data_IF_024369419725
#
_entry.id   IF_024369419725
#
_cell.length_a   1.000
_cell.length_b   1.000
_cell.length_c   1.000
_cell.angle_alpha   90.00
_cell.angle_beta   90.00
_cell.angle_gamma   90.00
#
_symmetry.space_group_name_H-M   'P 1'
#
loop_
_entity.id
_entity.type
_entity.pdbx_description
1 polymer ?
#
# COMPACT_ATOMS: atom_id res chain seq x y z
N UNK A 1 3.08 -13.72 -26.58
CA UNK A 1 3.98 -13.26 -25.64
C UNK A 1 5.17 -13.51 -25.35
N UNK A 2 6.15 -13.22 -25.90
CA UNK A 2 7.65 -14.28 -25.89
C UNK A 2 7.89 -13.82 -24.26
N UNK A 3 8.07 -14.49 -23.21
CA UNK A 3 8.04 -15.22 -21.94
C UNK A 3 9.92 -15.00 -21.95
N UNK A 4 10.67 -14.35 -21.36
CA UNK A 4 11.79 -14.60 -20.56
C UNK A 4 11.92 -15.72 -20.52
N UNK A 5 13.41 -16.42 -20.99
CA UNK A 5 14.26 -17.40 -20.37
C UNK A 5 14.94 -16.74 -18.75
N UNK A 6 14.97 -18.04 -18.20
CA UNK A 6 16.06 -17.66 -17.10
C UNK A 6 16.63 -18.89 -16.81
N UNK A 7 17.97 -19.58 -16.95
CA UNK A 7 18.56 -20.17 -16.31
C UNK A 7 19.80 -20.35 -15.63
N UNK A 8 20.32 -20.77 -14.95
CA UNK A 8 21.86 -21.19 -13.90
C UNK A 8 21.63 -22.55 -13.12
N UNK A 9 22.50 -22.15 -12.18
CA UNK A 9 22.32 -23.25 -11.35
C UNK A 9 21.54 -23.11 -9.87
N UNK A 10 20.82 -23.95 -9.49
CA UNK A 10 20.15 -23.89 -7.77
C UNK A 10 20.51 -24.98 -7.20
N UNK A 11 21.09 -25.04 -5.76
CA UNK A 11 21.89 -26.34 -4.92
C UNK A 11 22.71 -27.09 -6.01
N UNK A 12 23.36 -26.77 -6.40
CA UNK A 12 24.41 -27.23 -7.71
C UNK A 12 23.88 -28.12 -9.13
N UNK A 13 23.03 -27.96 -9.21
CA UNK A 13 22.14 -28.48 -10.47
C UNK A 13 21.66 -27.52 -11.32
N UNK A 14 21.71 -27.51 -12.59
CA UNK A 14 21.36 -26.52 -13.48
C UNK A 14 19.67 -26.30 -13.51
N UNK A 15 19.35 -25.59 -13.92
CA UNK A 15 17.69 -25.48 -14.36
C UNK A 15 17.56 -24.62 -15.15
N UNK A 16 16.48 -24.85 -16.05
CA UNK A 16 16.22 -23.36 -16.72
C UNK A 16 14.41 -23.74 -16.78
N UNK A 17 14.38 -22.41 -17.07
CA UNK A 17 12.60 -21.61 -16.57
C UNK A 17 12.23 -20.04 -17.55
N UNK A 18 11.29 -20.00 -17.19
CA UNK A 18 10.85 -18.20 -17.30
C UNK A 18 10.54 -17.70 -15.83
N UNK A 19 10.58 -16.22 -16.04
CA UNK A 19 10.15 -15.68 -15.04
C UNK A 19 9.40 -14.47 -15.67
N UNK A 20 8.24 -14.29 -15.25
CA UNK A 20 7.40 -12.53 -15.35
C UNK A 20 7.30 -11.61 -13.94
N UNK A 21 7.72 -10.25 -14.71
CA UNK A 21 7.40 -9.48 -13.62
C UNK A 21 6.44 -8.39 -14.28
N UNK A 22 5.18 -8.52 -14.32
CA UNK A 22 4.22 -7.35 -14.78
C UNK A 22 3.93 -5.81 -13.98
N UNK A 23 3.77 -5.28 -14.26
CA UNK A 23 3.44 -3.50 -13.43
C UNK A 23 2.38 -2.98 -14.90
N UNK A 24 1.02 -3.40 -14.41
CA UNK A 24 0.10 -3.07 -15.16
C UNK A 24 -0.21 -1.44 -14.71
N UNK A 25 0.19 -0.80 -13.64
CA UNK A 25 0.07 0.26 -13.63
C UNK A 25 -0.78 0.37 -12.32
N UNK A 26 -0.51 1.50 -10.96
CA UNK A 26 -1.19 1.93 -9.71
C UNK A 26 -0.25 1.33 -8.73
N UNK A 27 -1.09 0.35 -7.82
CA UNK A 27 -0.44 -0.45 -7.06
C UNK A 27 0.00 -1.90 -6.91
N UNK A 28 -1.03 -2.26 -8.16
CA UNK A 28 -0.48 -3.67 -8.53
C UNK A 28 0.68 -4.23 -9.56
N UNK A 29 0.83 -4.92 -8.93
CA UNK A 29 2.22 -5.62 -9.27
C UNK A 29 1.66 -7.33 -9.32
N UNK A 30 2.59 -8.05 -10.21
CA UNK A 30 1.94 -9.67 -10.63
C UNK A 30 3.85 -10.23 -10.84
N UNK A 31 4.29 -11.03 -10.63
CA UNK A 31 5.42 -11.74 -10.76
C UNK A 31 4.90 -13.34 -10.34
N UNK A 32 5.35 -13.94 -11.47
CA UNK A 32 5.46 -15.43 -11.74
C UNK A 32 6.87 -16.09 -12.25
N UNK A 33 7.00 -16.86 -11.57
CA UNK A 33 7.86 -18.18 -11.80
C UNK A 33 8.03 -19.43 -12.05
N UNK A 34 8.56 -19.89 -13.32
CA UNK A 34 8.27 -21.46 -13.15
C UNK A 34 9.83 -21.70 -13.99
N UNK A 35 10.60 -22.98 -12.78
CA UNK A 35 12.02 -23.77 -13.11
C UNK A 35 11.61 -24.96 -13.62
N UNK A 36 12.46 -25.63 -14.00
CA UNK A 36 12.70 -27.13 -14.24
C UNK A 36 14.34 -27.57 -14.32
N UNK A 37 14.40 -29.16 -13.91
CA UNK A 37 15.76 -29.64 -13.76
C UNK A 37 15.76 -30.04 -15.39
N UNK A 38 14.59 -30.40 -15.67
CA UNK A 38 15.00 -31.47 -17.08
C UNK A 38 14.35 -30.52 -17.88
N UNK A 39 15.29 -30.60 -19.15
CA UNK A 39 15.20 -29.15 -20.23
C UNK A 39 14.06 -29.66 -21.63
N UNK A 40 14.16 -31.37 -21.15
CA UNK A 40 13.02 -32.27 -22.29
C UNK A 40 11.64 -31.99 -22.08
N UNK A 41 11.64 -31.58 -20.43
CA UNK A 41 10.37 -31.92 -19.84
C UNK A 41 9.88 -30.89 -19.79
N UNK A 42 10.97 -29.45 -20.14
CA UNK A 42 10.58 -28.16 -19.91
C UNK A 42 10.08 -28.01 -21.33
N UNK A 43 10.72 -27.94 -22.12
CA UNK A 43 10.49 -27.36 -23.34
C UNK A 43 8.92 -28.10 -24.58
N UNK A 44 8.51 -29.59 -23.62
CA UNK A 44 7.94 -30.21 -24.33
C UNK A 44 6.34 -29.79 -23.57
N UNK A 45 6.52 -29.23 -22.10
CA UNK A 45 5.24 -29.23 -21.64
C UNK A 45 5.46 -27.89 -20.47
N UNK A 46 6.73 -27.86 -19.88
CA UNK A 46 6.29 -26.72 -18.66
C UNK A 46 6.35 -25.20 -19.12
N UNK A 47 7.23 -25.36 -20.72
CA UNK A 47 6.69 -23.66 -20.94
C UNK A 47 5.81 -23.58 -21.62
N UNK A 48 4.99 -24.74 -22.40
CA UNK A 48 3.52 -24.45 -23.07
C UNK A 48 2.60 -24.28 -21.95
N UNK A 49 3.01 -24.99 -20.84
CA UNK A 49 1.61 -24.64 -19.61
C UNK A 49 2.22 -23.61 -18.93
N UNK A 50 3.06 -23.09 -18.73
CA UNK A 50 3.27 -21.38 -17.93
C UNK A 50 2.61 -20.79 -19.18
N UNK A 51 3.29 -20.98 -19.99
CA UNK A 51 2.43 -19.73 -21.23
C UNK A 51 0.79 -20.10 -21.35
N UNK A 52 0.55 -20.88 -20.92
CA UNK A 52 -0.91 -20.95 -20.95
C UNK A 52 -1.78 -20.40 -19.80
N UNK A 53 -1.02 -20.89 -18.50
CA UNK A 53 -1.34 -19.96 -17.16
C UNK A 53 -1.04 -18.75 -17.91
N UNK A 54 -0.34 -18.04 -18.07
CA UNK A 54 0.10 -16.31 -17.96
C UNK A 54 -0.86 -16.29 -18.63
N UNK A 55 -1.46 -16.29 -20.08
CA UNK A 55 -2.34 -16.45 -21.23
C UNK A 55 -3.89 -15.97 -20.16
N UNK A 56 -3.59 -16.14 -19.46
CA UNK A 56 -5.34 -16.50 -18.44
C UNK A 56 -4.90 -15.67 -17.34
N UNK A 57 -4.27 -14.98 -17.27
CA UNK A 57 -3.86 -14.03 -16.26
C UNK A 57 -4.66 -12.28 -16.65
N UNK A 58 -5.82 -11.67 -16.03
CA UNK A 58 -6.23 -10.82 -16.19
C UNK A 58 -6.17 -9.44 -14.92
N UNK A 59 -5.66 -8.53 -15.46
CA UNK A 59 -6.13 -7.53 -14.59
C UNK A 59 -6.77 -6.92 -14.72
N UNK A 60 -7.43 -6.46 -14.15
CA UNK A 60 -9.13 -6.14 -13.78
C UNK A 60 -8.65 -4.91 -13.34
N UNK A 61 -9.14 -3.77 -14.08
CA UNK A 61 -8.79 -2.08 -13.81
C UNK A 61 -9.42 -2.02 -12.45
N UNK A 62 -9.12 -1.11 -11.15
CA UNK A 62 -9.42 -0.86 -10.74
C UNK A 62 -10.82 0.16 -10.89
N UNK A 63 -12.07 -0.57 -10.55
CA UNK A 63 -13.42 -0.16 -10.62
C UNK A 63 -13.35 0.94 -9.80
N UNK A 64 -13.53 2.66 -9.85
CA UNK A 64 -14.14 3.90 -9.34
C UNK A 64 -15.69 4.03 -9.35
N UNK A 65 -16.32 3.23 -9.47
CA UNK A 65 -17.64 3.31 -9.43
C UNK A 65 -18.29 2.14 -8.96
N UNK A 66 -18.99 2.79 -7.56
CA UNK A 66 -19.48 1.97 -6.29
C UNK A 66 -20.78 0.89 -6.99
N UNK A 67 -20.65 -0.48 -6.66
CA UNK A 67 -21.44 -1.33 -6.63
C UNK A 67 -20.97 -2.96 -5.87
N UNK A 68 -22.26 -3.23 -4.64
CA UNK A 68 -21.98 -4.26 -4.18
C UNK A 68 -21.60 -5.37 -4.37
N UNK A 69 -20.03 -6.07 -4.30
CA UNK A 69 -20.30 -7.07 -4.53
C UNK A 69 -19.01 -7.68 -3.73
N UNK A 70 -18.26 -7.47 -2.17
CA UNK A 70 -17.61 -8.65 -1.89
C UNK A 70 -16.26 -9.16 -2.00
N UNK A 71 -15.68 -7.71 -2.75
CA UNK A 71 -14.12 -6.98 -2.31
C UNK A 71 -13.82 -5.71 -2.41
N UNK A 72 -13.13 -5.42 -1.58
CA UNK A 72 -13.06 -4.13 -0.65
C UNK A 72 -12.11 -3.36 -1.81
N UNK A 73 -12.07 -3.00 -3.22
CA UNK A 73 -11.42 -2.52 -4.04
C UNK A 73 -11.87 -1.34 -3.73
N UNK A 74 -10.71 -0.19 -2.81
CA UNK A 74 -11.29 1.30 -2.27
C UNK A 74 -10.59 1.97 -3.71
N UNK A 75 -11.60 2.52 -4.19
CA UNK A 75 -11.21 3.71 -5.38
C UNK A 75 -9.58 4.79 -4.18
N UNK A 76 -9.32 5.75 -4.40
CA UNK A 76 -8.09 6.60 -3.67
C UNK A 76 -9.55 6.79 -1.94
N UNK A 77 -8.84 6.86 -0.80
CA UNK A 77 -9.67 7.29 0.00
C UNK A 77 -9.85 8.99 0.01
N UNK A 78 -10.69 9.26 1.31
CA UNK A 78 -11.28 10.34 0.59
C UNK A 78 -10.21 11.57 1.20
N UNK A 79 -9.78 12.55 0.30
CA UNK A 79 -8.95 13.52 0.55
C UNK A 79 -9.83 15.01 1.51
N UNK A 80 -9.29 15.49 2.45
CA UNK A 80 -10.06 16.52 3.46
C UNK A 80 -9.76 17.69 2.48
N UNK A 81 -11.04 18.32 2.23
CA UNK A 81 -11.21 20.12 1.88
C UNK A 81 -10.65 21.05 3.14
N UNK A 82 -10.61 20.35 4.36
CA UNK A 82 -10.56 21.21 5.22
C UNK A 82 -8.58 21.15 5.21
N UNK A 83 -8.17 22.69 5.20
CA UNK A 83 -6.46 23.00 5.20
C UNK A 83 -5.83 22.48 6.68
N UNK A 84 -6.35 22.79 7.74
CA UNK A 84 -6.18 22.56 9.06
C UNK A 84 -6.63 20.88 9.32
N UNK A 85 -6.86 19.74 8.31
CA UNK A 85 -6.99 18.54 8.82
C UNK A 85 -5.78 17.82 9.26
N UNK A 86 -5.02 17.38 10.05
CA UNK A 86 -4.24 16.68 10.99
C UNK A 86 -2.72 18.12 10.88
N UNK A 87 -3.08 19.17 10.28
CA UNK A 87 -1.77 20.15 10.20
C UNK A 87 -2.08 20.83 11.63
N UNK A 88 -2.92 20.66 12.44
CA UNK A 88 -3.16 21.33 13.81
C UNK A 88 -3.89 20.37 15.26
N UNK A 89 -3.61 20.72 16.43
CA UNK A 89 -3.98 20.01 16.79
C UNK A 89 -5.50 20.13 17.38
N UNK A 90 -5.88 21.32 16.89
CA UNK A 90 -7.50 21.05 17.39
C UNK A 90 -7.94 20.30 16.19
N UNK A 91 -7.43 20.07 15.16
CA UNK A 91 -7.88 19.04 13.86
C UNK A 91 -7.06 17.90 13.42
N UNK A 92 -6.48 17.16 14.22
CA UNK A 92 -6.13 16.00 14.50
C UNK A 92 -6.37 14.68 13.93
N UNK A 93 -5.66 14.46 12.78
CA UNK A 93 -6.76 12.88 12.84
C UNK A 93 -6.71 11.42 13.67
N UNK A 94 -7.46 11.42 13.84
CA UNK A 94 -8.45 10.49 15.11
C UNK A 94 -8.64 9.09 14.46
N UNK A 95 -7.46 8.18 14.50
CA UNK A 95 -7.43 6.77 14.78
C UNK A 95 -7.91 5.82 15.36
N UNK A 96 -8.25 6.48 17.09
CA UNK A 96 -8.53 5.70 18.00
C UNK A 96 -7.39 4.60 18.61
N UNK A 97 -8.25 3.48 19.48
CA UNK A 97 -7.11 2.42 19.60
C UNK A 97 -6.83 2.85 21.18
N UNK A 98 -6.89 3.86 21.84
CA UNK A 98 -6.02 4.22 23.11
C UNK A 98 -4.28 3.87 23.30
N UNK A 99 -4.16 3.47 24.82
CA UNK A 99 -2.90 3.47 24.50
C UNK A 99 -2.24 2.59 24.23
N UNK A 100 -2.32 1.13 24.06
CA UNK A 100 -2.45 0.25 23.76
C UNK A 100 -2.38 -0.29 22.26
N UNK A 101 -3.89 -0.49 21.27
CA UNK A 101 -4.24 -0.15 20.06
C UNK A 101 -3.79 1.42 19.13
N UNK A 102 -3.62 2.39 20.04
CA UNK A 102 -3.19 3.41 19.25
C UNK A 102 -2.29 3.28 17.75
N UNK A 103 -0.65 3.20 18.93
CA UNK A 103 0.26 3.33 17.73
C UNK A 103 0.31 2.61 17.00
N UNK A 104 -0.10 1.44 16.94
CA UNK A 104 -0.23 0.61 15.61
C UNK A 104 -1.51 1.16 14.29
N UNK A 105 -2.37 1.78 15.09
CA UNK A 105 -3.65 2.48 14.18
C UNK A 105 -2.85 3.29 13.37
N UNK A 106 -1.96 3.82 14.25
CA UNK A 106 -1.06 6.09 13.31
C UNK A 106 -0.45 5.31 12.34
N UNK A 107 0.21 4.02 13.07
CA UNK A 107 1.10 3.38 11.97
C UNK A 107 0.59 2.86 10.74
N UNK A 108 -0.42 2.62 10.45
CA UNK A 108 -1.40 2.14 9.53
C UNK A 108 -2.11 3.00 8.59
N UNK A 109 -2.03 4.03 9.30
CA UNK A 109 -2.92 5.53 8.66
C UNK A 109 -1.47 6.20 7.94
N UNK A 110 -0.89 6.00 8.42
CA UNK A 110 0.62 6.77 7.70
C UNK A 110 1.56 5.68 6.44
N UNK A 111 1.43 4.63 6.90
CA UNK A 111 1.71 3.76 6.09
C UNK A 111 0.77 3.63 4.62
N UNK A 112 -0.35 3.99 4.82
CA UNK A 112 -1.35 4.36 3.81
C UNK A 112 -1.25 5.27 2.86
N UNK A 113 -0.74 6.21 3.57
CA UNK A 113 -0.52 7.74 2.93
C UNK A 113 0.83 8.06 1.83
N UNK A 114 0.57 8.76 1.15
CA UNK A 114 1.94 9.12 -0.24
C UNK A 114 1.55 11.02 -0.28
N UNK A 115 2.36 11.06 -0.55
CA UNK A 115 2.78 12.63 -0.74
C UNK A 115 1.31 12.87 -2.88
N UNK A 116 1.45 14.17 -2.47
CA UNK A 116 0.27 14.34 -3.88
C UNK A 116 0.11 13.77 -5.30
N UNK A 117 1.69 13.30 -5.61
CA UNK A 117 1.86 12.69 -6.92
C UNK A 117 1.86 11.22 -6.47
N UNK A 118 1.89 11.22 -5.69
CA UNK A 118 2.05 9.10 -5.45
C UNK A 118 3.48 9.08 -4.76
N UNK A 119 4.27 10.29 -4.25
CA UNK A 119 5.30 9.87 -3.68
C UNK A 119 5.49 8.56 -2.64
N UNK A 120 5.83 8.14 -2.02
CA UNK A 120 6.24 7.62 -0.79
C UNK A 120 6.64 8.71 0.37
N UNK A 121 6.16 8.45 1.35
CA UNK A 121 6.24 9.47 2.59
C UNK A 121 7.38 8.49 3.53
N UNK A 122 8.45 9.18 4.63
CA UNK A 122 8.91 8.79 5.45
C UNK A 122 8.57 9.61 6.43
N UNK A 123 8.60 8.87 7.82
CA UNK A 123 7.65 9.35 8.93
C UNK A 123 8.83 9.39 10.27
N UNK A 124 8.71 9.73 11.26
CA UNK A 124 9.23 9.73 12.10
C UNK A 124 8.14 10.64 13.65
N UNK A 125 8.22 9.65 14.63
CA UNK A 125 7.08 10.50 15.42
C UNK A 125 8.41 11.01 16.54
N UNK A 126 7.61 12.62 16.65
CA UNK A 126 8.74 13.81 16.80
C UNK A 126 8.11 14.05 18.23
N UNK A 127 6.95 13.51 19.16
CA UNK A 127 7.24 13.57 20.08
C UNK A 127 5.70 13.73 20.97
N UNK A 128 4.99 13.95 21.47
CA UNK A 128 3.13 14.17 21.98
C UNK A 128 3.35 15.57 22.62
N UNK A 129 1.90 16.19 22.43
CA UNK A 129 1.66 17.15 23.30
C UNK A 129 0.40 17.01 23.82
N UNK A 130 -0.26 17.35 25.11
CA UNK A 130 -1.29 17.30 25.73
C UNK A 130 -2.57 18.93 25.20
N UNK A 131 -3.27 18.26 24.73
CA UNK A 131 -4.11 19.16 23.88
C UNK A 131 -5.45 18.86 24.77
N UNK A 132 -6.05 19.84 25.07
CA UNK A 132 -7.63 19.96 26.36
C UNK A 132 -7.57 18.88 27.48
N UNK A 133 -7.78 18.01 27.31
CA UNK A 133 -7.95 16.60 28.15
C UNK A 133 -7.40 15.60 27.13
N UNK A 134 -6.65 15.81 25.84
CA UNK A 134 -6.06 14.85 25.36
C UNK A 134 -4.65 14.31 25.36
N UNK A 135 -3.96 13.57 24.88
CA UNK A 135 -3.04 13.35 24.35
C UNK A 135 -2.63 13.39 22.68
N UNK A 136 -1.71 14.07 22.32
CA UNK A 136 -1.87 13.97 20.62
C UNK A 136 -0.07 13.68 20.71
N UNK A 137 -0.17 12.55 19.60
CA UNK A 137 1.29 12.38 19.18
C UNK A 137 1.41 13.40 17.55
N UNK A 138 2.62 13.70 17.81
CA UNK A 138 3.26 14.35 16.81
C UNK A 138 4.22 13.58 15.75
N UNK A 139 3.88 13.87 14.44
CA UNK A 139 4.60 13.28 13.17
C UNK A 139 5.47 13.90 12.66
N UNK A 140 6.42 13.70 11.86
CA UNK A 140 7.31 14.70 11.10
C UNK A 140 7.42 13.62 9.66
N UNK A 141 7.13 14.17 8.67
CA UNK A 141 7.04 13.69 7.57
C UNK A 141 7.96 14.10 6.64
N UNK A 142 8.59 13.07 5.96
CA UNK A 142 9.18 13.89 4.53
C UNK A 142 8.63 13.29 3.74
N UNK A 143 7.93 14.78 2.52
CA UNK A 143 7.59 14.12 1.54
C UNK A 143 8.72 14.68 -0.12
N UNK A 144 9.03 14.07 -0.29
CA UNK A 144 9.54 14.98 -1.33
C UNK A 144 11.03 15.73 -1.68
N UNK A 145 10.93 15.49 0.17
CA UNK A 145 12.62 15.88 0.61
C UNK A 145 11.74 17.66 1.42
N UNK A 146 10.23 17.65 1.13
CA UNK A 146 9.95 18.98 2.06
C UNK A 146 9.62 17.92 3.77
N UNK A 147 9.89 18.35 4.71
CA UNK A 147 9.18 18.42 5.84
C UNK A 147 7.60 18.73 6.26
N UNK A 148 6.98 17.96 6.78
CA UNK A 148 5.71 18.45 7.08
C UNK A 148 5.60 17.83 8.90
N UNK A 149 4.72 18.75 9.57
CA UNK A 149 3.95 17.89 10.31
C UNK A 149 2.83 17.60 10.69
N UNK A 150 2.52 16.26 11.37
CA UNK A 150 0.85 16.26 11.66
C UNK A 150 0.80 15.75 12.94
N UNK A 151 -0.33 16.02 13.06
CA UNK A 151 -0.95 15.58 14.90
C UNK A 151 -2.09 14.57 14.65
N UNK A 152 -1.82 13.61 15.59
CA UNK A 152 -3.00 12.28 15.41
C UNK A 152 -2.87 12.09 16.70
N UNK A 153 -4.27 11.83 16.81
CA UNK A 153 -5.46 11.37 18.48
C UNK A 153 -5.61 9.85 18.10
N UNK A 154 -4.87 9.32 18.95
CA UNK A 154 -5.46 7.80 18.81
C UNK A 154 -6.58 7.50 19.96
N UNK A 155 -7.19 8.40 20.84
CA UNK A 155 -8.14 8.06 21.81
C UNK A 155 -9.10 8.74 21.34
N UNK A 156 -9.36 9.30 19.96
CA UNK A 156 -11.16 9.66 19.62
C UNK A 156 -10.68 8.80 18.36
N UNK A 157 -12.27 8.69 17.58
CA UNK A 157 -12.68 8.26 16.46
C UNK A 157 -13.36 9.43 15.09
N UNK A 158 -12.37 9.46 14.20
CA UNK A 158 -13.66 9.72 13.11
C UNK A 158 -12.69 9.35 11.26
N UNK A 159 -13.66 9.10 10.66
CA UNK A 159 -13.47 7.92 9.45
C UNK A 159 -12.56 9.09 9.18
N UNK A 160 -10.90 8.37 8.88
CA UNK A 160 -10.10 8.74 8.41
C UNK A 160 -10.13 9.07 6.97
N UNK A 161 -9.07 10.80 6.87
CA UNK A 161 -9.36 11.01 5.21
C UNK A 161 -7.71 11.62 5.03
N UNK A 162 -7.25 11.38 4.05
CA UNK A 162 -5.69 12.02 3.83
C UNK A 162 -5.85 13.48 3.74
N UNK A 163 -4.67 14.00 4.59
CA UNK A 163 -4.86 15.54 4.80
C UNK A 163 -4.47 16.26 3.29
N UNK A 164 -5.45 17.58 3.16
CA UNK A 164 -4.79 18.81 1.97
C UNK A 164 -3.22 18.18 1.22
N UNK A 165 -3.08 18.47 0.20
CA UNK A 165 -1.59 17.94 -0.60
C UNK A 165 -0.82 16.35 0.03
N UNK A 166 -2.23 15.81 -0.13
CA UNK A 166 -1.79 14.01 0.45
C UNK A 166 -2.62 13.44 -0.57
N UNK A 167 -2.44 12.03 -0.79
CA UNK A 167 -2.91 10.83 -1.62
C UNK A 167 -2.66 9.67 -0.45
N UNK A 168 -3.25 8.47 -1.03
CA UNK A 168 -3.42 7.03 -0.40
C UNK A 168 -3.32 6.46 -1.04
N UNK A 169 -2.72 5.10 -1.10
CA UNK A 169 -2.72 3.91 -1.66
C UNK A 169 -3.92 3.31 -1.87
N UNK A 170 -4.70 3.53 -0.73
CA UNK A 170 -6.25 2.70 -0.95
C UNK A 170 -6.87 3.63 0.31
N UNK A 171 -8.53 2.99 0.48
CA UNK A 171 -9.38 3.35 2.12
C UNK A 171 -7.84 3.25 3.12
N UNK A 172 -8.15 3.65 3.75
CA UNK A 172 -7.58 3.58 5.59
C UNK A 172 -8.38 2.37 5.92
N UNK A 173 -6.96 1.38 6.83
CA UNK A 173 -7.55 -0.02 7.27
C UNK A 173 -7.68 -0.40 8.26
N UNK A 174 -8.36 0.94 8.52
CA UNK A 174 -8.76 1.43 10.13
C UNK A 174 -10.66 1.49 10.33
N UNK A 175 -11.23 0.86 11.16
CA UNK A 175 -12.70 0.58 11.45
C UNK A 175 -12.59 1.44 12.82
N UNK A 176 -14.09 2.07 13.19
CA UNK A 176 -14.37 2.34 14.45
C UNK A 176 -14.31 1.54 15.99
N UNK A 177 -13.74 1.16 16.63
CA UNK A 177 -13.52 0.30 17.94
C UNK A 177 -14.54 -0.68 18.25
#
# INVERSE_FOLDING_TARGET
MELPWVSGELFDRPFIGQAVFVNPGGSQAFFAIALSRDSDVWLTSGAPAFAAMMESVEFLPATTDGGESGSTETGPCVVSTDPTYGYTEVNAIQVSGGAFGGPPRERAYLDNLLGSNGESIIYERAGSVLYEDTILDIYSLNVGGTSVILYLDQYSWSEPQAPVDFTCAGAFPLSPP
#
